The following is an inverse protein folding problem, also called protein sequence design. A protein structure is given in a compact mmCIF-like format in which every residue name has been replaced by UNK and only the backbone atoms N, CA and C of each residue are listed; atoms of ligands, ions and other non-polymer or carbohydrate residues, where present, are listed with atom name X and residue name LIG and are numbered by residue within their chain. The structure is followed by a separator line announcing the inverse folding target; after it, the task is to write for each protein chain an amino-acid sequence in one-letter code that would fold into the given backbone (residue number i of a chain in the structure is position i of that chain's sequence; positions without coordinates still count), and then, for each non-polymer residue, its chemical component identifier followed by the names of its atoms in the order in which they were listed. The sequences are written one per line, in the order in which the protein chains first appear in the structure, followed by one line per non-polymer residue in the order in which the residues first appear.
data_IF_157708654680
#
_entry.id   IF_157708654680
#
_cell.length_a   1.000
_cell.length_b   1.000
_cell.length_c   1.000
_cell.angle_alpha   90.00
_cell.angle_beta   90.00
_cell.angle_gamma   90.00
#
_symmetry.space_group_name_H-M   'P 1'
#
loop_
_entity.id
_entity.type
_entity.pdbx_description
1 polymer ?
#
# COMPACT_ATOMS: atom_id res chain seq x y z
N UNK A 1 -3.57 19.57 -10.89
CA UNK A 1 -3.98 18.41 -10.73
C UNK A 1 -3.25 17.48 -10.59
N UNK A 2 -2.50 16.57 -9.76
CA UNK A 2 -1.33 15.66 -10.11
C UNK A 2 -2.10 14.59 -10.08
N UNK A 3 -2.15 13.73 -11.47
CA UNK A 3 -2.28 12.48 -11.89
C UNK A 3 -1.65 11.58 -11.26
N UNK A 4 -2.48 10.53 -10.38
CA UNK A 4 -1.68 9.53 -10.02
C UNK A 4 -1.49 8.28 -10.77
N UNK A 5 -0.38 7.67 -11.40
CA UNK A 5 -0.09 6.98 -12.26
C UNK A 5 -0.65 5.45 -11.68
N UNK A 6 -1.24 4.80 -12.01
CA UNK A 6 -1.80 3.31 -11.36
C UNK A 6 -1.13 2.46 -12.24
N UNK A 7 -0.44 1.53 -11.75
CA UNK A 7 0.20 0.25 -12.39
C UNK A 7 2.06 0.77 -13.34
N UNK A 8 2.44 1.64 -12.63
CA UNK A 8 3.48 2.24 -12.60
C UNK A 8 4.93 2.27 -11.23
N UNK A 9 5.49 1.41 -11.21
CA UNK A 9 6.49 1.55 -10.37
C UNK A 9 7.06 2.71 -10.48
N UNK A 10 7.05 3.21 -9.21
CA UNK A 10 7.73 4.51 -8.59
C UNK A 10 9.21 4.29 -8.24
N UNK A 11 9.69 5.46 -8.04
CA UNK A 11 11.05 5.44 -7.14
C UNK A 11 10.57 5.15 -5.88
N UNK A 12 11.23 4.74 -4.70
CA UNK A 12 11.48 4.55 -3.04
C UNK A 12 10.90 6.24 -2.93
N UNK A 13 11.51 7.21 -2.91
CA UNK A 13 11.56 8.54 -2.60
C UNK A 13 9.87 8.97 -2.95
N UNK A 14 9.34 8.63 -4.03
CA UNK A 14 8.81 9.37 -5.19
C UNK A 14 7.37 9.32 -4.05
N UNK A 15 7.19 8.34 -3.30
CA UNK A 15 6.04 8.78 -2.40
C UNK A 15 6.05 8.98 -1.03
N UNK A 16 7.65 9.11 -0.65
CA UNK A 16 7.72 10.34 0.40
C UNK A 16 8.20 11.51 0.02
N UNK A 17 8.24 12.00 -1.24
CA UNK A 17 7.84 13.27 -1.46
C UNK A 17 6.66 13.73 -1.37
N UNK A 18 5.93 12.75 -2.01
CA UNK A 18 4.31 13.07 -2.50
C UNK A 18 3.28 12.24 -1.42
N UNK A 19 3.96 12.44 -0.07
CA UNK A 19 3.05 11.57 0.62
C UNK A 19 1.83 12.20 1.40
N UNK A 20 1.77 13.79 0.93
CA UNK A 20 0.24 14.47 0.79
C UNK A 20 -0.39 13.86 0.15
N UNK A 21 0.06 12.77 -1.10
CA UNK A 21 -1.40 12.62 -2.07
C UNK A 21 -1.86 10.82 -1.58
N UNK A 22 -1.31 10.28 -0.02
CA UNK A 22 -1.58 9.44 -0.13
C UNK A 22 -2.89 9.13 0.94
N UNK A 23 -3.77 8.19 0.85
CA UNK A 23 -4.97 8.32 1.57
C UNK A 23 -5.65 6.54 1.66
N UNK A 24 -6.18 6.55 2.75
CA UNK A 24 -6.90 5.46 3.41
C UNK A 24 -7.57 4.60 2.06
N UNK A 25 -7.42 3.11 2.11
CA UNK A 25 -7.95 2.53 0.76
C UNK A 25 -7.18 2.30 -0.21
N UNK A 26 -6.51 3.18 -0.25
CA UNK A 26 -5.07 2.68 -1.83
C UNK A 26 -4.30 1.57 -1.69
N UNK A 27 -4.32 1.07 -2.41
CA UNK A 27 -3.74 -0.41 -2.44
C UNK A 27 -1.83 -0.18 -2.98
N UNK A 28 -1.22 -0.74 -2.60
CA UNK A 28 0.31 -0.69 -2.99
C UNK A 28 0.68 -2.22 -3.20
N UNK A 29 1.71 -2.13 -3.90
CA UNK A 29 2.60 -3.48 -4.16
C UNK A 29 3.96 -2.88 -3.40
N UNK A 30 4.37 -3.79 -2.55
CA UNK A 30 5.69 -3.38 -2.01
C UNK A 30 6.80 -4.59 -2.64
N UNK A 31 8.23 -3.61 -2.66
CA UNK A 31 9.89 -4.18 -3.22
C UNK A 31 9.65 -5.41 -3.12
N UNK A 32 8.75 -6.46 -2.43
CA UNK A 32 8.93 -7.69 -2.09
C UNK A 32 7.78 -8.67 -2.32
N UNK A 33 7.32 -8.06 -3.21
CA UNK A 33 5.93 -8.28 -3.89
C UNK A 33 4.91 -8.60 -2.85
N UNK A 34 5.17 -8.21 -1.79
CA UNK A 34 3.89 -7.85 -0.99
C UNK A 34 2.85 -6.48 -1.21
N UNK A 35 1.61 -7.09 -0.70
CA UNK A 35 0.53 -6.10 -1.28
C UNK A 35 -0.28 -5.81 -0.22
N UNK A 36 -0.51 -4.42 -0.18
CA UNK A 36 -0.91 -3.53 1.32
C UNK A 36 -1.71 -2.89 1.03
N UNK A 37 -3.06 -2.75 1.56
CA UNK A 37 -4.10 -1.41 2.00
C UNK A 37 -3.73 0.11 3.08
N UNK A 38 -3.61 1.02 2.85
CA UNK A 38 -3.45 1.80 3.76
C UNK A 38 -4.85 1.94 4.76
N UNK A 39 -4.46 2.36 6.05
CA UNK A 39 -5.70 2.02 6.37
C UNK A 39 -5.64 3.66 7.33
N UNK A 40 -5.01 3.96 8.16
CA UNK A 40 -5.12 5.28 8.62
C UNK A 40 -3.72 5.65 9.24
N UNK A 41 -3.12 6.82 8.76
CA UNK A 41 -1.55 7.40 9.32
C UNK A 41 -1.22 7.34 10.94
N UNK A 42 -0.01 6.80 11.05
CA UNK A 42 0.19 6.74 12.19
C UNK A 42 0.53 7.86 12.71
N UNK A 43 -0.17 8.46 14.81
CA UNK A 43 -0.17 9.41 14.96
C UNK A 43 1.55 9.78 15.17
N UNK A 44 1.64 11.18 15.28
CA UNK A 44 2.97 11.37 15.36
C UNK A 44 3.53 12.47 13.94
N UNK A 45 4.42 12.33 13.81
CA UNK A 45 5.16 13.01 12.44
C UNK A 45 3.79 13.08 11.29
N UNK A 46 3.05 11.83 11.21
CA UNK A 46 2.16 11.42 10.49
C UNK A 46 2.56 10.70 8.98
N UNK A 47 3.99 9.84 8.81
CA UNK A 47 4.39 9.84 7.89
C UNK A 47 4.17 8.47 7.48
N UNK A 48 4.22 7.97 8.60
CA UNK A 48 4.10 6.28 8.44
C UNK A 48 2.68 5.66 8.41
N UNK A 49 2.53 4.54 8.13
CA UNK A 49 0.57 4.55 7.77
C UNK A 49 0.25 2.82 8.09
N UNK A 50 -0.47 2.69 8.96
CA UNK A 50 -0.96 1.54 9.41
C UNK A 50 -1.65 0.81 7.98
N UNK A 51 -1.58 -0.17 7.92
CA UNK A 51 -2.02 -1.34 6.33
C UNK A 51 -2.37 -2.74 6.87
N UNK A 52 -3.19 -2.75 6.30
CA UNK A 52 -3.75 -4.67 5.87
C UNK A 52 -2.72 -4.89 5.32
N UNK A 53 -2.68 -6.24 5.47
CA UNK A 53 -2.07 -6.93 4.38
C UNK A 53 -2.95 -7.94 3.26
N UNK A 54 -2.44 -8.05 2.35
CA UNK A 54 -3.11 -8.98 1.39
C UNK A 54 -2.51 -10.47 1.90
N UNK A 55 -3.37 -11.51 2.33
CA UNK A 55 -2.75 -12.77 2.27
C UNK A 55 -3.19 -13.50 1.22
N UNK A 56 -2.76 -14.07 -0.13
CA UNK A 56 -2.92 -15.27 -0.58
C UNK A 56 -3.85 -16.82 0.01
N UNK A 57 -4.75 -16.73 -0.55
CA UNK A 57 -6.06 -17.71 0.01
C UNK A 57 -5.46 -19.16 -0.01
N UNK A 58 -4.97 -20.05 1.21
CA UNK A 58 -4.73 -21.33 1.30
C UNK A 58 -5.85 -21.65 0.56
N UNK A 59 -5.50 -22.91 -0.52
CA UNK A 59 -5.86 -24.19 -0.76
C UNK A 59 -7.13 -24.10 -1.80
N UNK A 60 -7.26 -22.83 -2.63
CA UNK A 60 -8.16 -22.64 -3.67
C UNK A 60 -9.50 -21.40 -2.91
N UNK A 61 -9.22 -20.85 -1.65
CA UNK A 61 -9.54 -19.57 -1.44
C UNK A 61 -9.21 -18.66 -2.05
N UNK A 62 -10.01 -17.56 -2.36
CA UNK A 62 -9.60 -16.16 -2.83
C UNK A 62 -8.72 -15.28 -1.47
N UNK A 63 -7.94 -14.60 -1.82
CA UNK A 63 -7.36 -14.20 -1.13
C UNK A 63 -7.72 -12.68 0.45
N UNK A 64 -7.59 -12.28 0.72
CA UNK A 64 -8.31 -11.27 1.83
C UNK A 64 -7.06 -10.59 2.75
N UNK A 65 -7.81 -9.44 2.86
CA UNK A 65 -7.34 -8.80 3.90
C UNK A 65 -7.12 -8.85 4.90
N UNK A 66 -5.72 -8.74 6.00
CA UNK A 66 -6.00 -8.83 7.29
C UNK A 66 -5.23 -8.17 7.95
N UNK A 67 -5.15 -7.81 9.26
CA UNK A 67 -4.91 -6.60 9.94
C UNK A 67 -4.16 -7.03 11.19
N UNK A 68 -2.51 -6.93 10.64
CA UNK A 68 -1.86 -7.07 11.53
C UNK A 68 -0.96 -5.95 12.27
N UNK A 69 -1.95 -4.87 12.40
CA UNK A 69 -1.15 -3.52 12.58
C UNK A 69 0.34 -3.07 12.55
N UNK A 70 0.39 -3.92 11.08
CA UNK A 70 1.27 -3.44 10.28
C UNK A 70 1.65 -1.91 9.90
N UNK A 71 3.14 -1.77 9.78
CA UNK A 71 3.18 0.06 9.47
C UNK A 71 4.09 -0.50 8.75
N UNK A 72 4.38 0.69 7.72
CA UNK A 72 4.98 0.89 6.49
C UNK A 72 5.42 2.23 6.39
N UNK A 73 6.77 2.56 6.05
CA UNK A 73 7.00 4.08 5.86
C UNK A 73 6.46 4.31 4.28
N UNK A 74 6.33 5.36 3.75
CA UNK A 74 6.33 6.01 1.90
C UNK A 74 7.13 5.19 1.37
N UNK A 75 8.53 5.41 1.36
CA UNK A 75 9.64 4.67 0.80
C UNK A 75 9.39 3.15 0.58
N UNK A 76 8.78 2.75 1.25
CA UNK A 76 8.62 0.81 1.02
C UNK A 76 7.83 0.92 0.14
N UNK A 77 7.02 2.04 -0.75
CA UNK A 77 5.83 1.46 -1.58
C UNK A 77 6.27 2.02 -2.78
N UNK A 78 6.36 0.27 -3.65
CA UNK A 78 6.55 0.52 -4.77
C UNK A 78 5.56 0.81 -6.12
N UNK A 79 4.69 0.74 -6.15
CA UNK A 79 3.75 0.79 -7.30
C UNK A 79 2.30 1.06 -6.42
N UNK A 80 1.34 1.77 -6.69
CA UNK A 80 -0.13 1.59 -6.94
C UNK A 80 -0.89 0.99 -7.90
N UNK A 81 -1.70 -0.01 -7.28
CA UNK A 81 -2.54 -0.51 -8.11
C UNK A 81 -3.80 0.13 -8.07
N UNK A 82 -4.83 -0.64 -8.87
CA UNK A 82 -6.18 0.01 -8.79
C UNK A 82 -6.85 -0.52 -8.11
N UNK A 83 -7.03 -2.21 -7.84
CA UNK A 83 -7.41 -3.00 -7.22
C UNK A 83 -6.46 -4.47 -6.24
N UNK A 84 -7.45 -4.92 -5.52
CA UNK A 84 -6.90 -5.74 -4.88
C UNK A 84 -6.49 -7.01 -5.88
N UNK A 85 -5.66 -7.76 -5.56
CA UNK A 85 -5.39 -9.07 -6.70
C UNK A 85 -6.28 -9.84 -6.44
N UNK A 86 -6.88 -10.41 -7.46
CA UNK A 86 -7.87 -11.39 -7.85
C UNK A 86 -7.12 -12.69 -8.16
N UNK A 87 -7.37 -14.38 -7.64
CA UNK A 87 -7.23 -15.02 -7.71
C UNK A 87 -7.60 -16.22 -8.42
#
# INVERSE_FOLDING_TARGET
MTVLQQGKVQQPDYWYEHHHLLQSGMIFELEDGGVVQLDRPVPGDGTDWYVFDWTDGWGGRDGGWAAYDTRIHPTDLRQLLPSAPTH
#
